data_IF_325179830898
#
_entry.id   IF_325179830898
#
_cell.length_a   1.000
_cell.length_b   1.000
_cell.length_c   1.000
_cell.angle_alpha   90.00
_cell.angle_beta   90.00
_cell.angle_gamma   90.00
#
_symmetry.space_group_name_H-M   'P 1'
#
loop_
_entity.id
_entity.type
_entity.pdbx_description
1 polymer ?
#
# COMPACT_ATOMS: atom_id res chain seq x y z
N UNK A 1 -11.10 -20.57 -30.91
CA UNK A 1 -10.75 -19.80 -29.37
C UNK A 1 -10.50 -18.93 -30.44
N UNK A 2 -11.49 -17.29 -29.47
CA UNK A 2 -11.22 -16.10 -30.11
C UNK A 2 -9.92 -15.44 -29.36
N UNK A 3 -9.30 -14.98 -29.93
CA UNK A 3 -7.67 -14.31 -29.51
C UNK A 3 -8.19 -12.96 -28.77
N UNK A 4 -9.19 -12.43 -28.61
CA UNK A 4 -9.31 -11.45 -27.77
C UNK A 4 -10.68 -11.30 -27.46
N UNK A 5 -11.15 -10.70 -26.65
CA UNK A 5 -12.82 -10.12 -25.85
C UNK A 5 -13.24 -9.18 -27.26
N UNK A 6 -14.82 -9.05 -27.72
CA UNK A 6 -14.96 -8.15 -28.29
C UNK A 6 -14.71 -6.57 -27.69
N UNK A 7 -13.88 -5.48 -28.33
CA UNK A 7 -13.44 -4.07 -28.45
C UNK A 7 -14.70 -3.30 -27.83
N UNK A 8 -14.82 -2.80 -26.74
CA UNK A 8 -15.23 -1.87 -26.01
C UNK A 8 -14.82 -0.35 -26.64
N UNK A 9 -15.30 0.12 -27.21
CA UNK A 9 -15.10 1.81 -27.74
C UNK A 9 -15.30 2.32 -26.45
N UNK A 10 -14.03 3.28 -26.63
CA UNK A 10 -13.98 4.87 -25.42
C UNK A 10 -15.48 5.23 -25.48
N UNK A 11 -15.30 5.60 -24.52
CA UNK A 11 -16.97 6.88 -24.32
C UNK A 11 -16.16 7.68 -23.53
N UNK A 12 -17.20 8.80 -23.21
CA UNK A 12 -16.78 10.82 -22.28
C UNK A 12 -18.04 10.30 -21.40
N UNK A 13 -17.86 10.90 -19.86
CA UNK A 13 -18.62 11.20 -18.90
C UNK A 13 -18.32 11.93 -18.20
N UNK A 14 -19.57 12.55 -17.56
CA UNK A 14 -19.94 13.80 -16.64
C UNK A 14 -20.37 13.45 -15.46
N UNK A 15 -20.26 12.19 -15.34
CA UNK A 15 -21.08 11.14 -14.30
C UNK A 15 -20.07 10.22 -13.62
N UNK A 16 -19.55 10.75 -12.59
CA UNK A 16 -18.64 9.91 -11.74
C UNK A 16 -19.07 8.11 -11.65
N UNK A 17 -20.57 8.21 -11.01
CA UNK A 17 -20.81 6.77 -11.24
C UNK A 17 -20.89 6.04 -12.31
N UNK A 18 -21.55 6.58 -13.57
CA UNK A 18 -21.29 6.23 -14.90
C UNK A 18 -19.63 5.67 -15.49
N UNK A 19 -19.03 6.99 -15.16
CA UNK A 19 -17.43 6.38 -15.40
C UNK A 19 -17.28 5.24 -15.08
N UNK A 20 -17.33 4.58 -13.57
CA UNK A 20 -17.48 3.78 -12.97
C UNK A 20 -17.78 2.10 -13.30
N UNK A 21 -19.09 2.22 -13.15
CA UNK A 21 -19.65 1.07 -14.43
C UNK A 21 -19.17 1.08 -15.76
N UNK A 22 -18.95 1.89 -16.44
CA UNK A 22 -18.16 1.14 -17.34
C UNK A 22 -16.31 0.86 -17.48
N UNK A 23 -16.07 1.51 -16.17
CA UNK A 23 -14.50 0.85 -15.85
C UNK A 23 -14.74 -0.86 -15.28
N UNK A 24 -15.72 -0.89 -14.41
CA UNK A 24 -16.26 -2.41 -14.22
C UNK A 24 -16.52 -3.23 -15.24
N UNK A 25 -17.17 -2.76 -16.20
CA UNK A 25 -17.79 -3.26 -17.44
C UNK A 25 -16.57 -3.77 -18.33
N UNK A 26 -15.65 -3.00 -18.40
CA UNK A 26 -14.44 -3.23 -19.46
C UNK A 26 -13.66 -4.34 -18.80
N UNK A 27 -13.44 -4.24 -17.46
CA UNK A 27 -12.69 -5.09 -16.25
C UNK A 27 -13.25 -6.48 -16.42
N UNK A 28 -14.39 -6.35 -16.43
CA UNK A 28 -14.92 -7.83 -15.83
C UNK A 28 -15.09 -8.46 -16.89
N UNK A 29 -15.82 -7.71 -18.07
CA UNK A 29 -15.36 -8.81 -19.59
C UNK A 29 -14.07 -8.97 -19.87
N UNK A 30 -12.81 -8.27 -19.71
CA UNK A 30 -11.49 -9.06 -19.88
C UNK A 30 -11.30 -9.90 -19.54
N UNK A 31 -11.59 -9.86 -17.47
CA UNK A 31 -10.57 -10.64 -16.55
C UNK A 31 -11.68 -12.23 -17.20
N UNK A 32 -13.25 -12.11 -17.36
CA UNK A 32 -13.64 -13.46 -17.21
C UNK A 32 -13.55 -13.93 -18.57
N UNK A 33 -12.88 -13.19 -19.66
CA UNK A 33 -12.65 -14.10 -20.88
C UNK A 33 -11.27 -13.92 -21.01
N UNK A 34 -10.56 -14.24 -20.24
CA UNK A 34 -9.33 -14.51 -19.54
C UNK A 34 -9.09 -15.97 -18.86
N UNK A 35 -10.30 -15.62 -17.84
CA UNK A 35 -10.43 -16.95 -17.29
C UNK A 35 -10.80 -18.26 -17.55
N UNK A 36 -12.35 -17.68 -18.74
CA UNK A 36 -12.78 -18.44 -19.78
C UNK A 36 -11.78 -19.42 -20.74
N UNK A 37 -10.94 -18.60 -21.29
CA UNK A 37 -9.78 -19.26 -22.12
C UNK A 37 -8.70 -20.10 -21.84
N UNK A 38 -8.22 -19.78 -20.25
CA UNK A 38 -7.56 -20.46 -19.43
C UNK A 38 -8.27 -21.75 -19.09
N UNK A 39 -9.63 -21.94 -18.84
CA UNK A 39 -10.13 -23.23 -18.24
C UNK A 39 -9.73 -23.77 -19.64
N UNK A 40 -10.34 -23.66 -20.63
CA UNK A 40 -10.15 -24.11 -21.97
C UNK A 40 -8.85 -24.72 -22.14
N UNK A 41 -8.16 -23.85 -22.36
CA UNK A 41 -6.42 -24.19 -22.03
C UNK A 41 -6.16 -25.64 -21.11
N UNK A 42 -6.51 -25.89 -19.92
CA UNK A 42 -6.19 -26.33 -18.70
C UNK A 42 -6.68 -27.85 -19.53
N UNK A 43 -8.27 -27.65 -20.41
CA UNK A 43 -8.68 -28.69 -20.57
C UNK A 43 -8.47 -29.18 -21.89
N UNK A 44 -7.23 -28.94 -22.42
CA UNK A 44 -6.71 -29.46 -23.76
C UNK A 44 -7.06 -28.93 -24.89
N UNK A 45 -7.89 -27.41 -25.13
CA UNK A 45 -8.12 -27.20 -25.81
C UNK A 45 -6.88 -26.17 -26.50
N UNK A 46 -6.67 -26.65 -27.87
CA UNK A 46 -4.76 -25.79 -28.27
C UNK A 46 -5.39 -24.37 -28.75
N UNK A 47 -4.73 -23.41 -28.61
CA UNK A 47 -5.29 -22.11 -29.15
C UNK A 47 -4.50 -21.69 -30.59
N UNK A 48 -5.08 -21.87 -31.64
CA UNK A 48 -4.57 -21.15 -32.81
C UNK A 48 -3.87 -20.66 -33.16
N UNK A 49 -2.54 -20.87 -32.85
CA UNK A 49 -0.85 -20.28 -33.39
C UNK A 49 -1.25 -18.58 -32.60
N UNK A 50 -1.94 -17.90 -32.40
CA UNK A 50 -1.64 -16.66 -31.92
C UNK A 50 -2.31 -16.42 -30.30
N UNK A 51 -1.11 -15.56 -29.53
CA UNK A 51 -1.64 -15.16 -28.63
C UNK A 51 -2.83 -14.61 -27.96
N UNK A 52 -3.73 -15.02 -26.86
CA UNK A 52 -4.63 -15.07 -26.05
C UNK A 52 -4.67 -13.88 -25.70
N UNK A 53 -5.40 -12.67 -25.79
CA UNK A 53 -4.89 -11.07 -24.98
C UNK A 53 -6.14 -10.32 -24.74
N UNK A 54 -6.39 -9.65 -23.29
CA UNK A 54 -7.44 -9.43 -22.91
C UNK A 54 -6.93 -7.67 -22.32
N UNK A 55 -7.15 -6.35 -22.00
CA UNK A 55 -6.30 -5.16 -21.83
C UNK A 55 -7.22 -4.57 -20.73
N UNK A 56 -6.42 -4.18 -19.89
CA UNK A 56 -7.43 -3.35 -18.36
C UNK A 56 -7.81 -2.23 -19.50
N UNK A 57 -9.03 -1.85 -18.36
CA UNK A 57 -9.74 -0.28 -18.82
C UNK A 57 -8.73 1.05 -18.76
N UNK A 58 -9.10 1.82 -19.61
CA UNK A 58 -8.40 2.96 -19.11
C UNK A 58 -9.28 4.32 -18.65
N UNK A 59 -8.86 5.09 -17.55
CA UNK A 59 -9.35 6.47 -17.39
C UNK A 59 -8.50 7.30 -18.00
N UNK A 60 -8.91 8.74 -18.63
CA UNK A 60 -8.39 9.66 -19.57
C UNK A 60 -8.72 10.79 -19.13
N UNK A 61 -8.73 11.94 -18.48
CA UNK A 61 -8.96 13.36 -18.00
C UNK A 61 -8.51 14.19 -19.29
N UNK A 62 -9.39 14.94 -19.60
CA UNK A 62 -9.45 16.06 -20.70
C UNK A 62 -9.69 17.46 -20.33
N UNK A 63 -8.40 17.76 -19.33
CA UNK A 63 -8.36 18.84 -18.94
C UNK A 63 -8.84 20.31 -19.75
N UNK A 64 -9.36 21.32 -20.11
CA UNK A 64 -8.56 22.35 -20.21
C UNK A 64 -8.43 23.45 -19.76
N UNK A 65 -9.13 23.75 -18.21
CA UNK A 65 -8.65 25.24 -17.24
C UNK A 65 -8.97 24.02 -16.27
N UNK A 66 -7.73 24.20 -15.10
CA UNK A 66 -8.38 24.31 -13.85
C UNK A 66 -9.35 25.31 -13.18
N UNK A 67 -10.24 24.74 -12.92
CA UNK A 67 -10.89 25.69 -11.84
C UNK A 67 -10.72 26.07 -10.75
N UNK A 68 -10.09 27.40 -10.58
CA UNK A 68 -9.14 28.55 -9.97
C UNK A 68 -9.96 28.77 -8.04
N UNK A 69 -11.42 28.58 -8.33
CA UNK A 69 -11.85 28.79 -6.82
C UNK A 69 -12.40 27.44 -6.56
N UNK A 70 -13.11 26.42 -7.21
CA UNK A 70 -13.27 25.29 -6.38
C UNK A 70 -12.08 24.06 -6.11
N UNK A 71 -10.74 24.28 -7.00
CA UNK A 71 -9.89 24.00 -6.87
C UNK A 71 -8.90 23.66 -5.36
N UNK A 72 -9.05 25.37 -4.47
CA UNK A 72 -8.50 25.73 -3.90
C UNK A 72 -9.20 24.71 -2.46
N UNK A 73 -10.76 24.05 -2.54
CA UNK A 73 -11.59 23.77 -1.24
C UNK A 73 -11.06 22.56 -1.41
N UNK A 74 -10.97 21.23 -2.72
CA UNK A 74 -11.24 20.02 -3.39
C UNK A 74 -9.47 19.49 -3.34
N UNK A 75 -8.21 20.59 -3.15
CA UNK A 75 -7.59 19.99 -3.56
C UNK A 75 -6.27 19.94 -2.05
N UNK A 76 -6.63 19.46 -0.77
CA UNK A 76 -6.03 19.54 0.23
C UNK A 76 -5.34 18.28 0.34
N UNK A 77 -5.81 17.33 -0.16
CA UNK A 77 -4.89 16.03 -0.74
C UNK A 77 -4.14 15.82 -2.06
N UNK A 78 -3.98 16.34 -2.86
CA UNK A 78 -4.12 16.28 -3.88
C UNK A 78 -3.92 15.15 -4.82
N UNK A 79 -5.59 14.95 -4.43
CA UNK A 79 -6.09 13.46 -5.01
C UNK A 79 -7.24 14.38 -6.41
N UNK A 80 -7.64 13.66 -6.98
CA UNK A 80 -8.66 14.12 -8.13
C UNK A 80 -8.06 15.71 -8.55
N UNK A 81 -6.77 15.77 -9.05
CA UNK A 81 -6.35 16.91 -9.38
C UNK A 81 -5.25 16.67 -9.90
N UNK A 82 -5.06 17.97 -11.20
CA UNK A 82 -3.89 17.65 -12.37
C UNK A 82 -3.33 19.04 -12.55
N UNK A 83 -2.41 18.84 -12.78
CA UNK A 83 -1.65 20.76 -12.59
C UNK A 83 -1.83 21.88 -13.62
N UNK A 84 -2.36 21.02 -14.72
CA UNK A 84 -2.79 21.85 -16.00
C UNK A 84 -3.56 21.74 -16.94
N UNK A 85 -3.46 21.85 -17.77
CA UNK A 85 -4.51 21.47 -19.11
C UNK A 85 -4.04 20.31 -19.97
N UNK A 86 -4.52 19.57 -20.33
CA UNK A 86 -3.73 18.56 -21.36
C UNK A 86 -4.62 17.31 -20.62
N UNK A 87 -4.06 15.86 -21.26
CA UNK A 87 -4.28 14.90 -21.35
C UNK A 87 -3.47 14.11 -20.25
N UNK A 88 -4.69 13.22 -19.47
CA UNK A 88 -4.40 12.61 -18.14
C UNK A 88 -4.76 11.02 -18.15
N UNK A 89 -3.83 10.19 -18.01
CA UNK A 89 -4.33 8.69 -18.76
C UNK A 89 -3.70 8.03 -17.40
N UNK A 90 -4.66 6.93 -17.08
CA UNK A 90 -3.92 5.84 -16.03
C UNK A 90 -4.45 4.25 -16.81
N UNK A 91 -4.35 3.00 -16.33
CA UNK A 91 -4.89 2.54 -15.96
C UNK A 91 -5.26 2.11 -14.61
N UNK A 92 -6.46 1.36 -15.00
CA UNK A 92 -7.49 0.71 -13.68
C UNK A 92 -7.71 -0.88 -13.71
N UNK A 93 -7.07 -0.98 -12.58
CA UNK A 93 -7.55 -2.60 -12.36
C UNK A 93 -8.82 -3.09 -10.73
N UNK A 94 -9.05 -3.63 -10.89
CA UNK A 94 -10.06 -4.32 -9.03
C UNK A 94 -10.69 -3.45 -8.74
N UNK A 95 -11.60 -3.13 -9.85
CA UNK A 95 -12.73 -1.83 -9.84
C UNK A 95 -13.75 -2.78 -8.51
N UNK A 96 -13.83 -4.04 -8.27
CA UNK A 96 -14.27 -4.57 -7.22
C UNK A 96 -13.40 -3.73 -5.59
N UNK A 97 -12.47 -4.00 -5.06
CA UNK A 97 -11.48 -3.87 -4.25
C UNK A 97 -11.44 -2.35 -4.70
N UNK A 98 -11.41 -1.40 -5.56
CA UNK A 98 -11.37 0.17 -5.89
C UNK A 98 -12.23 1.08 -5.97
N UNK A 99 -13.83 0.24 -5.91
CA UNK A 99 -15.02 1.10 -6.37
C UNK A 99 -14.98 2.62 -5.58
N UNK A 100 -15.08 2.75 -3.99
CA UNK A 100 -15.14 3.85 -3.37
C UNK A 100 -13.94 4.69 -3.42
N UNK A 101 -12.79 4.20 -3.97
CA UNK A 101 -11.82 5.21 -4.13
C UNK A 101 -12.06 5.70 -5.39
N UNK A 102 -12.22 4.81 -6.94
CA UNK A 102 -12.46 5.16 -7.98
C UNK A 102 -13.69 6.62 -8.01
N UNK A 103 -14.85 6.03 -7.70
CA UNK A 103 -15.98 6.73 -7.42
C UNK A 103 -15.21 8.38 -7.01
N UNK A 104 -14.96 8.45 -6.03
CA UNK A 104 -14.20 9.77 -5.06
C UNK A 104 -13.04 10.15 -5.73
N UNK A 105 -12.19 9.68 -6.29
CA UNK A 105 -11.00 9.94 -7.02
C UNK A 105 -12.03 10.71 -8.71
N UNK A 106 -13.05 10.12 -9.35
CA UNK A 106 -13.57 10.54 -10.29
C UNK A 106 -14.62 11.49 -10.04
N UNK A 107 -14.99 11.94 -8.60
CA UNK A 107 -15.62 12.95 -8.30
C UNK A 107 -15.15 14.42 -8.34
N UNK A 108 -13.55 14.51 -7.91
CA UNK A 108 -12.65 14.96 -7.59
C UNK A 108 -12.47 16.04 -9.00
N UNK A 109 -11.94 14.54 -9.92
CA UNK A 109 -11.67 15.08 -10.90
C UNK A 109 -12.58 16.26 -11.86
N UNK A 110 -14.36 15.43 -12.03
CA UNK A 110 -14.46 16.21 -12.47
C UNK A 110 -15.16 17.66 -11.89
N UNK A 111 -15.07 17.36 -10.76
CA UNK A 111 -15.22 18.89 -9.53
C UNK A 111 -13.89 20.08 -9.85
N UNK A 112 -13.10 20.01 -10.36
CA UNK A 112 -11.70 20.15 -9.70
C UNK A 112 -11.27 21.00 -11.11
N UNK A 113 -11.70 20.15 -12.47
CA UNK A 113 -11.49 20.18 -13.89
C UNK A 113 -12.46 20.60 -14.87
N UNK A 114 -12.21 21.54 -15.92
CA UNK A 114 -13.43 21.59 -16.99
C UNK A 114 -12.99 20.74 -18.07
N UNK A 115 -13.50 19.70 -17.43
CA UNK A 115 -13.43 18.26 -18.34
C UNK A 115 -14.29 17.39 -18.40
N UNK A 116 -14.01 16.52 -19.30
CA UNK A 116 -14.88 14.71 -19.13
C UNK A 116 -14.07 13.85 -18.73
N UNK A 117 -14.32 12.92 -17.90
CA UNK A 117 -13.50 11.14 -18.45
C UNK A 117 -13.65 10.50 -19.51
N UNK A 118 -12.48 10.52 -20.23
CA UNK A 118 -12.86 9.50 -21.39
C UNK A 118 -12.75 7.91 -20.74
N UNK A 119 -13.53 6.75 -20.93
CA UNK A 119 -13.22 5.70 -20.28
C UNK A 119 -13.02 4.68 -21.50
N UNK A 120 -12.21 3.82 -21.13
CA UNK A 120 -11.98 2.66 -22.77
C UNK A 120 -11.06 1.69 -22.43
N UNK A 121 -10.92 0.66 -23.75
CA UNK A 121 -10.00 -0.29 -23.46
C UNK A 121 -9.22 0.00 -23.43
N UNK A 122 -7.68 -0.39 -22.63
CA UNK A 122 -6.14 0.28 -23.24
C UNK A 122 -5.75 -0.55 -23.91
N UNK A 123 -4.39 -0.65 -24.06
CA UNK A 123 -3.69 -1.26 -25.36
C UNK A 123 -2.65 -2.24 -23.78
N UNK A 124 -2.42 -1.90 -22.90
CA UNK A 124 -2.27 -2.75 -21.82
C UNK A 124 -2.70 -4.21 -21.43
N UNK A 125 -1.69 -5.17 -22.28
CA UNK A 125 -2.44 -6.35 -21.54
C UNK A 125 -2.66 -6.56 -19.68
N UNK A 126 -3.71 -7.20 -19.88
CA UNK A 126 -3.78 -8.28 -18.35
C UNK A 126 -3.32 -9.29 -18.68
N UNK A 127 -1.53 -9.74 -17.78
CA UNK A 127 -1.28 -10.82 -17.54
C UNK A 127 -2.26 -11.68 -16.98
N UNK A 128 -2.26 -13.31 -16.85
CA UNK A 128 -2.98 -14.03 -17.34
C UNK A 128 -3.15 -14.33 -15.63
N UNK A 129 -1.72 -14.20 -14.90
CA UNK A 129 -2.19 -14.74 -12.81
C UNK A 129 -2.90 -13.70 -12.50
N UNK A 130 -2.99 -12.03 -12.86
CA UNK A 130 -3.87 -11.25 -12.53
C UNK A 130 -5.45 -11.61 -12.88
N UNK A 131 -6.02 -12.68 -13.42
CA UNK A 131 -6.90 -12.91 -13.95
C UNK A 131 -7.92 -13.65 -12.88
N UNK A 132 -7.10 -14.26 -12.07
CA UNK A 132 -7.71 -15.49 -11.07
C UNK A 132 -8.04 -14.69 -9.66
N UNK A 133 -9.29 -15.33 -9.18
CA UNK A 133 -9.66 -15.06 -8.19
C UNK A 133 -8.70 -15.95 -6.82
N UNK A 134 -8.64 -15.74 -5.67
CA UNK A 134 -7.72 -15.86 -4.75
C UNK A 134 -7.75 -17.42 -4.51
N UNK A 135 -8.86 -17.99 -4.91
CA UNK A 135 -8.90 -19.40 -4.78
C UNK A 135 -8.20 -20.74 -5.64
N UNK A 136 -8.19 -20.09 -6.81
CA UNK A 136 -8.22 -20.82 -8.08
C UNK A 136 -6.24 -21.19 -8.22
N UNK A 137 -6.26 -22.40 -8.00
CA UNK A 137 -5.01 -22.34 -8.39
C UNK A 137 -4.67 -23.16 -9.80
N UNK A 138 -5.42 -22.61 -10.82
CA UNK A 138 -5.11 -23.34 -11.87
C UNK A 138 -4.07 -23.59 -12.71
N UNK A 139 -2.89 -23.47 -12.60
CA UNK A 139 -1.74 -23.72 -12.39
C UNK A 139 -1.13 -24.64 -11.68
N UNK A 140 -1.49 -25.06 -10.57
CA UNK A 140 -0.90 -26.50 -10.23
C UNK A 140 -1.64 -27.97 -11.11
N UNK A 141 -2.80 -27.66 -11.68
CA UNK A 141 -3.40 -28.54 -12.43
C UNK A 141 -2.85 -29.01 -14.00
N UNK A 142 -1.76 -27.70 -13.97
CA UNK A 142 -1.01 -28.08 -15.82
C UNK A 142 0.27 -29.19 -15.34
N UNK A 143 0.14 -29.84 -16.08
CA UNK A 143 1.08 -30.94 -16.51
C UNK A 143 2.77 -29.65 -17.05
N UNK A 144 4.12 -30.25 -16.76
CA UNK A 144 5.50 -29.74 -17.19
C UNK A 144 5.39 -29.28 -18.20
N UNK A 145 4.94 -29.75 -19.62
CA UNK A 145 4.72 -29.58 -20.88
C UNK A 145 3.54 -28.19 -20.90
N UNK A 146 2.78 -28.04 -20.78
CA UNK A 146 1.53 -26.96 -20.92
C UNK A 146 1.51 -25.84 -19.90
N UNK A 147 2.87 -25.80 -18.79
CA UNK A 147 2.79 -24.69 -18.12
C UNK A 147 4.22 -24.46 -18.78
N UNK A 148 5.15 -24.66 -19.59
CA UNK A 148 5.51 -24.07 -20.51
C UNK A 148 4.81 -23.59 -21.74
N UNK A 149 4.47 -23.76 -22.28
CA UNK A 149 3.44 -23.93 -23.26
C UNK A 149 2.87 -22.38 -23.05
N UNK A 150 2.60 -21.76 -21.53
CA UNK A 150 1.05 -21.08 -20.98
C UNK A 150 1.69 -19.69 -21.09
N UNK A 151 3.32 -19.59 -21.64
CA UNK A 151 3.96 -18.28 -21.65
C UNK A 151 3.99 -17.92 -23.26
N UNK A 152 3.49 -18.63 -24.35
CA UNK A 152 3.47 -18.54 -25.58
C UNK A 152 2.01 -18.33 -25.80
N UNK A 153 1.06 -18.73 -25.37
CA UNK A 153 -0.41 -18.63 -25.22
C UNK A 153 -0.99 -17.16 -24.99
N UNK A 154 -0.45 -16.85 -23.18
CA UNK A 154 -0.78 -15.70 -22.95
C UNK A 154 0.04 -14.68 -22.08
N UNK A 155 -0.59 -13.33 -22.29
CA UNK A 155 0.53 -12.13 -21.82
C UNK A 155 1.19 -12.69 -19.84
N UNK A 156 2.23 -12.57 -19.54
CA UNK A 156 2.70 -12.16 -18.28
C UNK A 156 3.37 -11.75 -17.84
N UNK A 157 3.37 -11.36 -16.84
CA UNK A 157 3.67 -9.99 -15.84
C UNK A 157 5.23 -9.57 -16.98
N UNK A 158 5.26 -8.62 -17.15
CA UNK A 158 6.29 -7.41 -17.47
C UNK A 158 6.58 -6.63 -16.51
N UNK A 159 7.90 -6.48 -15.86
CA UNK A 159 8.17 -5.50 -15.29
C UNK A 159 8.92 -4.58 -15.76
N UNK A 160 9.03 -4.04 -16.49
CA UNK A 160 9.34 -3.08 -17.73
C UNK A 160 8.13 -2.25 -17.66
N UNK A 161 6.82 -2.51 -17.11
CA UNK A 161 5.36 -1.68 -17.09
C UNK A 161 5.14 -1.75 -15.75
N UNK A 162 5.74 -2.23 -14.77
CA UNK A 162 5.18 -2.41 -13.17
C UNK A 162 6.30 -1.17 -12.65
N UNK A 163 7.23 -0.56 -12.94
CA UNK A 163 8.38 0.34 -12.23
C UNK A 163 7.46 1.67 -11.77
N UNK A 164 8.25 1.96 -10.74
CA UNK A 164 7.96 2.98 -9.84
C UNK A 164 8.04 4.79 -10.29
N UNK A 165 8.87 4.93 -11.49
CA UNK A 165 9.23 6.11 -12.37
C UNK A 165 8.17 7.18 -12.13
N UNK A 166 6.86 6.92 -12.01
CA UNK A 166 6.21 7.57 -11.94
C UNK A 166 5.74 8.47 -10.56
N UNK A 167 5.46 7.42 -9.41
CA UNK A 167 5.65 7.94 -7.94
C UNK A 167 7.27 8.20 -7.50
N UNK A 168 8.19 7.92 -8.47
CA UNK A 168 9.90 8.77 -8.10
C UNK A 168 9.55 10.36 -9.01
N UNK A 169 9.11 10.20 -10.06
CA UNK A 169 8.73 11.60 -10.77
C UNK A 169 9.72 11.83 -12.35
N UNK A 170 10.29 10.28 -12.23
CA UNK A 170 11.44 9.97 -13.42
C UNK A 170 10.37 9.42 -14.82
N UNK A 171 9.44 9.63 -14.79
CA UNK A 171 8.82 9.09 -15.60
C UNK A 171 8.48 10.67 -16.67
N UNK A 172 8.96 10.28 -17.89
CA UNK A 172 8.61 10.85 -19.08
C UNK A 172 7.43 10.49 -20.30
N UNK A 173 6.83 10.98 -20.44
CA UNK A 173 5.72 10.87 -21.31
C UNK A 173 6.52 11.10 -23.03
N UNK A 174 6.75 10.26 -23.40
CA UNK A 174 7.00 10.39 -25.23
C UNK A 174 6.06 11.25 -25.53
N UNK A 175 6.45 11.78 -27.09
CA UNK A 175 6.04 12.85 -28.03
C UNK A 175 4.18 12.25 -27.82
N UNK A 176 3.49 13.34 -27.75
CA UNK A 176 1.52 13.02 -27.72
C UNK A 176 1.23 12.05 -26.66
N UNK A 177 1.96 11.31 -25.80
CA UNK A 177 1.35 10.67 -24.83
C UNK A 177 0.52 11.26 -24.20
N UNK A 178 -0.17 10.66 -23.10
CA UNK A 178 -0.82 10.99 -21.76
C UNK A 178 -0.11 11.64 -21.08
N UNK A 179 -0.44 12.42 -20.06
CA UNK A 179 0.38 12.42 -18.86
C UNK A 179 0.12 11.45 -17.61
N UNK A 180 0.72 11.07 -17.09
CA UNK A 180 0.41 10.01 -15.60
C UNK A 180 -0.93 10.61 -14.85
N UNK A 181 -2.25 10.17 -14.66
CA UNK A 181 -3.31 10.38 -14.05
C UNK A 181 -3.05 9.95 -12.69
N UNK A 182 -2.36 8.99 -12.37
CA UNK A 182 -2.43 8.26 -10.81
C UNK A 182 -1.02 8.10 -10.82
N UNK A 183 0.11 7.59 -9.65
CA UNK A 183 1.23 6.81 -8.83
C UNK A 183 1.47 5.74 -9.70
N UNK A 184 0.37 4.78 -9.97
CA UNK A 184 0.49 3.61 -10.09
C UNK A 184 -0.79 3.17 -11.22
N UNK A 185 0.00 2.70 -11.78
CA UNK A 185 -0.67 1.49 -13.22
C UNK A 185 -1.32 0.55 -13.06
N UNK A 186 -2.26 0.16 -13.60
CA UNK A 186 -2.97 -1.35 -13.54
C UNK A 186 -2.22 -2.30 -13.22
N UNK A 187 -1.20 -2.44 -14.12
CA UNK A 187 -0.11 -3.60 -13.52
C UNK A 187 0.97 -3.52 -12.22
N UNK A 188 0.82 -2.65 -12.23
CA UNK A 188 1.53 -2.12 -10.97
C UNK A 188 0.79 -2.21 -9.43
N UNK A 189 -0.16 -2.29 -9.71
CA UNK A 189 -1.05 -2.45 -9.03
C UNK A 189 -1.51 -4.04 -8.59
N UNK A 190 -1.41 -4.50 -9.67
CA UNK A 190 -2.06 -5.94 -9.67
C UNK A 190 -0.74 -7.10 -9.24
N UNK A 191 0.20 -6.46 -9.68
CA UNK A 191 2.03 -7.00 -8.91
C UNK A 191 1.61 -6.65 -7.84
N UNK A 192 1.70 -5.86 -7.15
CA UNK A 192 1.45 -5.43 -5.57
C UNK A 192 0.43 -6.47 -5.09
N UNK A 193 -0.46 -6.54 -5.41
CA UNK A 193 -1.70 -7.23 -4.53
C UNK A 193 -2.03 -8.43 -4.70
N UNK A 194 -1.10 -8.90 -5.69
CA UNK A 194 -0.54 -10.68 -5.35
C UNK A 194 1.09 -10.56 -4.60
N UNK A 195 2.19 -9.78 -4.31
CA UNK A 195 3.03 -10.11 -3.06
C UNK A 195 2.34 -9.84 -2.14
N UNK A 196 1.42 -8.83 -1.35
CA UNK A 196 0.65 -8.80 -0.43
C UNK A 196 0.42 -9.94 0.17
N UNK A 197 -0.39 -10.44 -0.59
CA UNK A 197 -1.16 -11.69 -0.31
C UNK A 197 0.45 -12.69 -0.05
N UNK A 198 1.06 -12.86 -0.66
CA UNK A 198 1.98 -14.06 -0.57
C UNK A 198 3.16 -13.39 0.78
N UNK A 199 3.30 -12.13 1.24
CA UNK A 199 3.53 -11.58 2.42
C UNK A 199 3.53 -11.75 3.58
N UNK A 200 2.03 -11.09 3.37
CA UNK A 200 1.02 -11.03 4.64
C UNK A 200 0.34 -12.37 5.05
N UNK A 201 0.28 -13.56 3.80
CA UNK A 201 -1.15 -14.35 4.05
C UNK A 201 -2.52 -14.48 4.17
N UNK A 202 -2.35 -13.08 4.35
CA UNK A 202 -3.89 -12.32 4.29
C UNK A 202 -4.57 -11.61 2.58
N UNK A 203 -5.86 -11.51 2.37
CA UNK A 203 -6.19 -11.01 1.04
C UNK A 203 -6.10 -9.66 1.48
N UNK A 204 -5.77 -8.88 0.23
CA UNK A 204 -5.83 -7.54 -0.11
C UNK A 204 -6.83 -6.45 0.70
N UNK A 205 -8.35 -7.48 0.37
CA UNK A 205 -9.32 -7.04 0.71
C UNK A 205 -9.50 -6.71 2.72
N UNK A 206 -9.05 -7.35 3.44
CA UNK A 206 -8.94 -7.19 4.59
C UNK A 206 -8.34 -6.14 4.76
N UNK A 207 -7.18 -5.43 4.13
CA UNK A 207 -6.30 -4.61 4.52
C UNK A 207 -7.39 -2.91 4.67
N UNK A 208 -7.31 -2.71 6.10
CA UNK A 208 -7.52 -1.42 6.54
C UNK A 208 -6.91 -0.17 6.12
N UNK A 209 -7.52 1.08 6.17
CA UNK A 209 -7.06 2.31 5.70
C UNK A 209 -5.64 2.98 7.22
N UNK A 210 -5.70 2.38 8.34
CA UNK A 210 -4.54 2.74 8.91
C UNK A 210 -3.92 1.24 9.16
N UNK A 211 -2.41 1.36 8.69
CA UNK A 211 -1.15 0.43 8.65
C UNK A 211 -0.66 0.73 9.41
N UNK A 212 -0.52 -0.34 10.68
CA UNK A 212 0.84 -0.29 11.82
C UNK A 212 1.91 -0.97 11.83
N UNK A 213 3.01 -0.78 11.45
CA UNK A 213 3.84 -1.78 11.41
C UNK A 213 4.49 -2.10 12.49
N UNK A 214 4.98 -3.12 12.87
CA UNK A 214 6.34 -3.83 13.82
C UNK A 214 7.08 -4.52 13.65
N UNK A 215 8.41 -4.47 14.17
CA UNK A 215 9.71 -5.52 14.17
C UNK A 215 8.99 -6.91 15.29
N UNK A 216 8.42 -6.15 16.18
CA UNK A 216 8.01 -6.97 17.82
C UNK A 216 7.40 -8.01 17.78
N UNK A 217 6.96 -9.48 18.15
CA UNK A 217 6.27 -10.30 18.05
C UNK A 217 5.34 -10.17 19.45
N UNK A 218 6.11 -9.34 20.24
CA UNK A 218 5.09 -8.67 21.37
C UNK A 218 3.97 -7.84 21.08
N UNK A 219 4.30 -6.84 20.06
CA UNK A 219 2.91 -5.75 20.04
C UNK A 219 1.96 -7.14 18.68
N UNK A 220 2.59 -7.93 18.36
CA UNK A 220 1.68 -8.36 17.42
C UNK A 220 0.86 -9.10 18.42
N UNK A 221 1.16 -10.09 19.45
CA UNK A 221 0.49 -10.61 20.70
C UNK A 221 -0.57 -10.01 20.83
N UNK A 222 0.19 -8.44 21.49
CA UNK A 222 -1.05 -7.90 22.18
C UNK A 222 -2.10 -7.47 21.39
N UNK A 223 -1.89 -7.21 20.15
CA UNK A 223 -3.02 -6.67 19.21
C UNK A 223 -3.61 -8.26 18.81
N UNK A 224 -3.09 -9.12 18.90
CA UNK A 224 -4.36 -10.50 18.79
C UNK A 224 -4.99 -10.43 19.76
N UNK A 225 -4.86 -10.46 20.94
CA UNK A 225 -5.75 -10.26 22.29
C UNK A 225 -6.73 -9.30 22.12
N UNK A 226 -6.31 -8.04 21.71
CA UNK A 226 -7.16 -7.03 21.54
C UNK A 226 -8.12 -7.53 20.47
N UNK A 227 -7.90 -7.80 19.08
CA UNK A 227 -8.62 -8.34 18.42
C UNK A 227 -9.63 -9.50 18.64
N UNK A 228 -9.85 -10.53 19.53
CA UNK A 228 -10.01 -11.19 20.22
C UNK A 228 -10.88 -10.96 21.15
N UNK A 229 -10.67 -9.87 21.93
CA UNK A 229 -11.68 -8.95 23.09
C UNK A 229 -12.57 -8.13 22.21
N UNK A 230 -12.21 -7.55 21.37
CA UNK A 230 -13.19 -6.51 20.47
C UNK A 230 -14.21 -7.37 20.06
N UNK A 231 -14.01 -8.90 19.40
CA UNK A 231 -14.95 -9.76 18.93
C UNK A 231 -15.67 -10.43 19.95
N UNK A 232 -15.37 -10.26 21.46
CA UNK A 232 -16.17 -10.50 22.39
C UNK A 232 -16.78 -9.98 22.88
N UNK A 233 -17.25 -8.80 22.57
CA UNK A 233 -17.95 -7.54 23.05
C UNK A 233 -19.03 -7.56 21.78
N UNK A 234 -20.37 -7.59 21.82
CA UNK A 234 -21.35 -7.40 20.71
C UNK A 234 -21.36 -5.95 20.85
N UNK A 235 -21.15 -4.81 21.40
CA UNK A 235 -21.07 -3.04 21.27
C UNK A 235 -19.92 -2.85 20.62
N UNK A 236 -18.87 -3.58 20.29
CA UNK A 236 -17.73 -3.07 19.80
C UNK A 236 -18.03 -2.51 18.59
N UNK A 237 -17.05 -1.59 17.85
CA UNK A 237 -17.30 -0.72 16.45
C UNK A 237 -16.99 -1.65 15.67
N UNK A 238 -16.18 -2.86 15.64
CA UNK A 238 -15.28 -3.49 15.20
C UNK A 238 -15.97 -4.74 14.61
N UNK A 239 -16.14 -5.64 13.41
CA UNK A 239 -16.85 -6.07 12.68
C UNK A 239 -16.31 -7.73 12.54
N UNK A 240 -15.55 -7.68 12.35
CA UNK A 240 -14.35 -8.99 12.66
C UNK A 240 -13.34 -8.61 12.71
N UNK A 241 -12.46 -9.95 12.98
CA UNK A 241 -10.68 -9.69 13.44
C UNK A 241 -10.26 -10.96 11.94
N UNK A 242 -9.20 -10.78 11.19
CA UNK A 242 -8.73 -11.21 10.89
C UNK A 242 -7.14 -11.99 10.81
N UNK A 243 -6.81 -12.97 10.59
CA UNK A 243 -5.63 -13.51 10.90
C UNK A 243 -4.77 -13.90 9.38
N UNK A 244 -3.82 -14.66 9.59
CA UNK A 244 -3.02 -14.99 8.23
C UNK A 244 -3.92 -15.99 8.32
N UNK A 245 -3.70 -16.62 6.49
CA UNK A 245 -5.06 -17.78 6.43
C UNK A 245 -5.96 -17.53 6.12
N UNK A 246 -6.63 -15.66 6.17
CA UNK A 246 -7.93 -15.29 5.98
C UNK A 246 -8.62 -15.77 7.07
N UNK A 247 -8.58 -16.22 8.07
CA UNK A 247 -8.96 -16.64 9.21
C UNK A 247 -10.05 -15.83 9.65
N UNK A 248 -11.00 -15.76 9.96
CA UNK A 248 -12.09 -14.60 10.00
C UNK A 248 -12.59 -14.85 11.60
N UNK A 249 -12.85 -14.22 12.81
CA UNK A 249 -13.33 -13.94 13.96
C UNK A 249 -14.38 -12.95 13.74
N UNK A 250 -15.73 -13.10 13.39
CA UNK A 250 -16.29 -12.30 13.70
C UNK A 250 -17.10 -12.20 14.91
N UNK A 251 -17.36 -10.92 15.15
CA UNK A 251 -17.55 -9.83 16.24
C UNK A 251 -19.04 -10.71 16.77
N UNK A 252 -19.25 -11.09 18.30
CA UNK A 252 -20.88 -11.70 19.01
C UNK A 252 -21.85 -10.68 18.68
N UNK A 253 -22.53 -12.09 18.02
CA UNK A 253 -24.09 -11.25 18.10
C UNK A 253 -24.06 -10.68 16.22
N UNK A 254 -23.04 -10.91 15.14
CA UNK A 254 -22.91 -10.93 13.84
C UNK A 254 -23.78 -12.10 13.19
N UNK A 255 -24.40 -11.85 12.26
CA UNK A 255 -25.09 -12.68 11.64
C UNK A 255 -23.93 -13.74 10.50
N UNK A 256 -24.49 -14.68 10.18
CA UNK A 256 -23.20 -15.54 9.83
C UNK A 256 -22.37 -15.20 7.98
N UNK A 257 -24.22 -14.28 7.68
CA UNK A 257 -23.60 -14.47 6.11
C UNK A 257 -22.87 -13.30 5.91
N UNK A 258 -22.67 -12.13 7.22
CA UNK A 258 -22.39 -10.59 7.19
C UNK A 258 -21.27 -10.43 7.21
N UNK A 259 -20.10 -11.78 7.11
CA UNK A 259 -18.83 -11.56 6.21
C UNK A 259 -18.11 -13.40 6.05
N UNK A 260 -17.65 -13.33 5.09
CA UNK A 260 -17.62 -14.80 4.56
C UNK A 260 -16.08 -15.51 5.31
N UNK A 261 -16.34 -16.72 5.51
CA UNK A 261 -15.19 -17.17 6.64
C UNK A 261 -14.46 -18.65 6.44
N UNK A 262 -13.96 -18.23 5.19
CA UNK A 262 -13.11 -19.49 4.71
C UNK A 262 -12.07 -19.89 4.23
N UNK A 263 -11.53 -18.72 5.87
CA UNK A 263 -10.02 -19.50 5.61
C UNK A 263 -9.67 -20.55 6.82
N UNK A 264 -8.50 -20.49 6.94
CA UNK A 264 -7.63 -21.61 7.48
C UNK A 264 -6.38 -21.24 8.10
N UNK A 265 -6.30 -21.73 9.63
CA UNK A 265 -4.76 -21.72 9.63
C UNK A 265 -3.68 -22.01 9.25
N UNK A 266 -2.63 -20.82 8.98
CA UNK A 266 -1.96 -21.28 8.03
C UNK A 266 -0.98 -22.65 9.32
N UNK A 267 -0.32 -23.55 8.41
CA UNK A 267 1.21 -24.03 8.94
C UNK A 267 2.19 -23.58 10.02
N UNK A 268 2.34 -22.69 8.79
CA UNK A 268 3.81 -21.77 9.32
C UNK A 268 2.92 -20.67 8.78
N UNK A 269 3.65 -19.39 9.63
CA UNK A 269 3.02 -17.88 9.14
C UNK A 269 4.09 -17.24 8.37
N UNK A 270 3.20 -16.54 6.95
CA UNK A 270 4.07 -16.13 6.27
C UNK A 270 5.59 -15.22 6.70
N UNK A 271 6.22 -14.34 5.79
CA UNK A 271 7.26 -13.91 6.26
C UNK A 271 6.75 -12.63 6.81
N UNK A 272 5.76 -11.54 6.67
CA UNK A 272 5.22 -10.59 7.01
C UNK A 272 3.67 -10.78 7.63
N UNK A 273 3.52 -11.53 8.27
CA UNK A 273 1.86 -11.74 8.80
C UNK A 273 1.54 -10.42 8.92
N UNK A 274 0.30 -10.23 8.51
CA UNK A 274 -0.68 -9.19 8.70
C UNK A 274 -2.24 -9.87 9.50
N UNK A 275 -3.02 -8.99 10.58
CA UNK A 275 -3.18 -9.03 11.28
C UNK A 275 -4.70 -7.61 10.69
N UNK A 276 -5.81 -8.15 11.10
CA UNK A 276 -7.14 -6.99 10.28
C UNK A 276 -8.35 -7.14 11.56
N UNK A 277 -8.31 -5.50 11.95
CA UNK A 277 -9.36 -4.91 12.58
C UNK A 277 -10.45 -4.59 11.69
N UNK A 278 -11.26 -4.69 11.46
CA UNK A 278 -12.22 -4.25 10.28
C UNK A 278 -13.38 -3.40 10.94
N UNK A 279 -13.50 -2.71 10.30
CA UNK A 279 -14.50 -1.83 10.36
C UNK A 279 -15.69 -1.71 8.97
N UNK A 280 -16.55 -1.29 8.80
CA UNK A 280 -17.38 -1.69 7.77
C UNK A 280 -17.20 -0.74 6.84
N UNK A 281 -16.79 0.52 7.28
CA UNK A 281 -16.06 1.21 6.79
C UNK A 281 -14.90 1.72 6.21
N UNK A 282 -13.82 0.53 6.64
CA UNK A 282 -12.48 0.10 6.22
C UNK A 282 -11.55 1.17 6.85
N UNK A 283 -12.17 1.67 8.20
CA UNK A 283 -11.62 3.02 9.19
C UNK A 283 -11.25 1.86 10.12
N UNK A 284 -10.79 0.92 9.82
CA UNK A 284 -10.09 0.09 11.29
C UNK A 284 -9.03 -0.05 10.57
N UNK A 285 -7.98 -0.95 11.36
CA UNK A 285 -6.72 -1.04 11.82
C UNK A 285 -5.92 -2.55 11.21
N UNK A 286 -5.06 -2.15 10.21
CA UNK A 286 -4.24 -3.22 9.74
C UNK A 286 -2.55 -3.43 10.59
N UNK A 287 -2.64 -4.47 11.33
CA UNK A 287 -0.90 -4.60 11.86
C UNK A 287 -0.42 -5.63 11.45
N UNK A 288 1.11 -5.06 11.12
CA UNK A 288 1.85 -6.15 9.85
C UNK A 288 3.21 -6.44 10.64
N UNK A 289 3.62 -7.37 11.21
CA UNK A 289 4.73 -7.53 11.22
C UNK A 289 5.87 -8.02 10.21
N UNK A 290 6.82 -6.93 10.54
CA UNK A 290 7.38 -6.79 8.58
C UNK A 290 8.96 -7.43 9.61
N UNK A 291 8.74 -7.81 10.52
CA UNK A 291 10.57 -8.55 10.83
C UNK A 291 11.45 -7.49 11.06
N UNK A 292 12.40 -7.75 10.89
CA UNK A 292 13.74 -7.16 10.98
C UNK A 292 14.71 -5.89 10.47
N UNK A 293 14.57 -4.69 9.85
CA UNK A 293 15.75 -4.34 8.99
C UNK A 293 14.92 -3.64 7.70
N UNK A 294 15.94 -2.74 7.23
CA UNK A 294 15.18 -1.41 6.58
C UNK A 294 14.34 -1.80 5.19
N UNK A 295 15.02 -3.04 4.11
CA UNK A 295 14.65 -3.60 3.14
C UNK A 295 13.43 -4.36 3.22
N UNK A 296 12.80 -4.86 4.57
CA UNK A 296 11.76 -5.40 4.64
C UNK A 296 10.59 -4.58 5.19
N UNK A 297 10.56 -3.46 5.68
CA UNK A 297 10.18 -2.20 5.93
C UNK A 297 9.88 -1.80 4.23
N UNK A 298 10.73 -1.25 3.42
CA UNK A 298 10.75 -0.85 1.69
C UNK A 298 9.92 -2.04 1.23
N UNK A 299 10.24 -2.88 1.27
CA UNK A 299 9.33 -4.47 0.31
C UNK A 299 7.75 -4.49 1.04
N UNK A 300 7.43 -4.27 2.08
CA UNK A 300 6.21 -4.21 2.54
C UNK A 300 5.25 -3.01 1.96
N UNK A 301 5.99 -1.73 2.23
CA UNK A 301 5.36 -0.68 2.37
C UNK A 301 5.51 -0.18 0.54
N UNK A 302 6.40 -0.56 -0.47
CA UNK A 302 6.30 -0.60 -1.86
C UNK A 302 5.01 -1.19 -2.04
N UNK A 303 4.26 -1.79 -1.50
CA UNK A 303 3.01 -2.67 -2.06
C UNK A 303 1.55 -2.65 -0.92
N UNK A 304 1.95 -2.25 -0.03
CA UNK A 304 0.73 -1.67 0.83
C UNK A 304 0.20 -0.48 0.30
N UNK A 305 1.51 0.72 -0.15
CA UNK A 305 0.95 2.17 -0.67
C UNK A 305 -0.17 1.94 -2.02
N UNK A 306 -0.19 0.58 -2.53
CA UNK A 306 -1.20 0.50 -3.50
C UNK A 306 -2.64 0.69 -2.99
N UNK A 307 -2.84 0.05 -1.82
CA UNK A 307 -4.21 0.54 -1.45
C UNK A 307 -4.67 1.74 -0.87
N UNK A 308 -3.63 3.00 -0.72
CA UNK A 308 -3.98 4.21 -0.60
C UNK A 308 -4.29 3.97 0.55
N UNK A 309 -4.21 3.57 2.15
CA UNK A 309 -3.92 3.96 3.46
C UNK A 309 -4.03 5.29 3.43
N UNK A 310 -5.10 5.74 4.66
CA UNK A 310 -4.97 7.09 5.39
C UNK A 310 -3.80 7.18 6.40
N UNK A 311 -3.22 6.41 6.57
CA UNK A 311 -2.11 6.45 7.25
C UNK A 311 -1.77 4.86 7.45
N UNK A 312 0.56 5.36 7.90
CA UNK A 312 0.47 3.74 8.27
C UNK A 312 1.76 4.65 9.50
N UNK A 313 1.68 3.93 10.44
CA UNK A 313 2.70 4.14 11.69
C UNK A 313 3.82 3.40 11.84
N UNK A 314 5.21 3.45 12.17
CA UNK A 314 5.58 2.52 12.68
C UNK A 314 5.67 2.32 14.67
N UNK A 315 5.44 1.62 14.87
CA UNK A 315 5.35 1.14 16.08
C UNK A 315 6.90 -0.32 16.63
N UNK A 316 7.92 0.42 17.44
CA UNK A 316 8.69 -0.37 17.79
C UNK A 316 9.36 0.12 18.87
N UNK A 317 10.29 -0.28 19.00
CA UNK A 317 11.66 -0.46 20.00
C UNK A 317 12.77 0.70 19.47
N UNK A 318 13.81 0.93 19.73
CA UNK A 318 14.76 1.71 19.74
C UNK A 318 16.08 1.86 20.93
N UNK A 319 17.20 2.32 20.47
CA UNK A 319 17.77 2.61 20.90
C UNK A 319 18.35 3.79 21.56
N UNK A 320 18.30 4.25 22.41
CA UNK A 320 17.99 6.15 23.30
C UNK A 320 19.73 6.54 23.04
N UNK A 321 19.73 7.62 22.00
CA UNK A 321 20.77 8.50 22.01
C UNK A 321 21.50 9.42 23.24
N UNK A 322 20.37 9.88 24.07
CA UNK A 322 20.65 11.05 24.89
C UNK A 322 20.39 10.25 26.36
N UNK A 323 21.43 11.07 27.35
CA UNK A 323 21.91 10.80 28.17
C UNK A 323 20.84 10.98 29.69
N UNK A 324 19.76 11.30 29.01
CA UNK A 324 18.70 12.05 29.79
C UNK A 324 17.17 10.78 29.57
N UNK A 325 17.20 9.76 28.76
CA UNK A 325 16.66 9.07 28.25
C UNK A 325 17.00 8.13 29.32
N UNK A 326 15.10 7.41 29.74
CA UNK A 326 14.93 5.90 30.17
C UNK A 326 14.61 4.80 29.50
N UNK A 327 14.79 3.77 30.32
CA UNK A 327 13.87 2.45 29.38
C UNK A 327 12.49 2.97 29.45
N UNK A 328 11.48 2.65 28.52
CA UNK A 328 10.37 2.73 28.56
C UNK A 328 9.48 3.95 28.19
N UNK A 329 10.61 4.93 28.16
CA UNK A 329 10.39 6.09 27.46
C UNK A 329 9.97 6.48 25.89
N UNK A 330 9.04 7.27 25.55
CA UNK A 330 8.51 6.95 24.21
C UNK A 330 9.09 8.12 23.66
N UNK A 331 9.64 8.00 22.25
CA UNK A 331 9.85 8.81 21.16
C UNK A 331 9.03 8.85 19.88
N UNK A 332 8.91 10.30 19.77
CA UNK A 332 8.28 10.80 19.20
C UNK A 332 8.65 11.16 17.84
N UNK A 333 9.07 11.05 16.21
CA UNK A 333 9.79 11.14 15.74
C UNK A 333 8.73 12.40 14.86
N UNK A 334 9.80 13.65 14.76
CA UNK A 334 9.58 14.85 13.91
C UNK A 334 10.60 15.04 12.11
N UNK A 335 11.59 14.16 12.63
CA UNK A 335 12.97 13.86 11.42
C UNK A 335 13.18 12.50 11.63
N UNK A 336 13.55 12.82 10.03
CA UNK A 336 14.47 11.57 10.01
C UNK A 336 15.81 11.43 9.09
N UNK A 337 16.60 10.62 9.91
CA UNK A 337 18.01 10.29 9.14
C UNK A 337 18.49 8.94 8.82
N UNK A 338 18.43 9.03 7.22
CA UNK A 338 18.15 7.58 6.19
C UNK A 338 19.90 7.34 6.29
N UNK A 339 20.40 6.42 7.62
CA UNK A 339 21.76 5.53 7.12
C UNK A 339 21.48 3.92 6.47
N UNK A 340 20.14 4.07 6.68
CA UNK A 340 19.78 2.72 5.67
C UNK A 340 19.94 2.33 4.63
N UNK A 341 20.41 3.55 3.60
CA UNK A 341 20.62 3.69 2.26
C UNK A 341 19.57 2.50 1.32
N UNK A 342 18.61 2.13 1.30
CA UNK A 342 17.72 1.51 1.13
C UNK A 342 16.78 2.06 -0.25
N UNK A 343 16.30 3.51 0.20
CA UNK A 343 16.07 4.26 -1.00
C UNK A 343 16.49 5.41 -1.87
N UNK A 344 18.18 5.21 -1.99
CA UNK A 344 18.95 6.55 -2.20
C UNK A 344 18.92 6.78 -3.84
N UNK A 345 18.20 5.42 -4.41
CA UNK A 345 18.18 5.71 -5.74
C UNK A 345 17.28 6.45 -6.27
N UNK A 346 15.78 5.75 -5.40
CA UNK A 346 15.05 6.42 -5.50
C UNK A 346 14.29 7.95 -4.87
N UNK A 347 14.97 8.02 -3.95
CA UNK A 347 14.76 9.15 -3.14
C UNK A 347 16.02 9.81 -2.76
N UNK A 348 16.80 10.88 -3.27
CA UNK A 348 18.09 11.28 -2.75
C UNK A 348 18.27 11.48 -1.50
N UNK A 349 19.37 11.83 -0.91
CA UNK A 349 19.21 11.91 0.73
C UNK A 349 19.05 13.42 1.32
N UNK A 350 19.34 14.72 -0.25
CA UNK A 350 19.25 15.69 0.51
C UNK A 350 18.09 16.06 0.53
N UNK A 351 16.51 14.84 -0.06
CA UNK A 351 15.44 15.65 0.13
C UNK A 351 15.31 15.48 1.60
N UNK A 352 14.22 16.01 2.48
CA UNK A 352 14.05 15.84 3.70
C UNK A 352 12.55 15.67 3.83
N UNK A 353 12.32 14.58 4.87
CA UNK A 353 11.77 13.75 5.36
C UNK A 353 10.84 14.28 6.34
N UNK A 354 9.64 15.45 6.23
CA UNK A 354 9.66 16.01 7.28
C UNK A 354 8.42 15.20 8.00
N UNK A 355 8.10 15.21 9.38
CA UNK A 355 7.07 15.05 10.06
C UNK A 355 5.68 15.44 9.43
N UNK A 356 4.40 14.93 10.09
CA UNK A 356 3.15 15.32 9.19
C UNK A 356 2.47 16.22 11.07
N UNK A 357 1.98 17.16 10.88
CA UNK A 357 1.53 18.02 11.85
C UNK A 357 0.71 17.19 12.61
N UNK A 358 -0.65 16.92 11.77
CA UNK A 358 -1.45 15.33 12.42
C UNK A 358 -1.26 14.62 13.28
N UNK A 359 -0.61 13.89 12.03
CA UNK A 359 0.05 12.82 12.82
C UNK A 359 0.99 12.51 14.42
N UNK A 360 1.31 13.42 13.99
CA UNK A 360 2.44 14.07 15.55
C UNK A 360 1.73 14.34 16.53
N UNK A 361 0.38 15.79 16.47
CA UNK A 361 -0.54 14.95 17.10
C UNK A 361 -1.45 14.39 17.97
N UNK A 362 -1.77 13.84 16.76
CA UNK A 362 -2.58 12.48 17.44
C UNK A 362 -1.98 11.53 18.04
N UNK A 363 -0.64 11.04 18.22
CA UNK A 363 0.23 10.57 18.47
C UNK A 363 1.05 11.07 19.71
N UNK A 364 0.85 12.32 20.37
CA UNK A 364 1.22 12.81 21.68
C UNK A 364 -0.29 12.29 21.88
N UNK A 365 -1.89 13.04 21.38
CA UNK A 365 -2.85 12.86 22.29
C UNK A 365 -2.81 11.27 22.91
N UNK A 366 -2.72 10.58 22.23
CA UNK A 366 -2.49 9.10 22.02
C UNK A 366 -1.55 8.35 23.54
N UNK A 367 -0.10 8.94 23.30
CA UNK A 367 0.18 8.93 24.29
C UNK A 367 -0.09 9.31 25.76
N UNK A 368 -0.70 10.29 25.50
CA UNK A 368 -1.32 11.29 26.86
C UNK A 368 -2.51 10.18 27.43
N UNK A 369 -3.10 9.65 26.42
CA UNK A 369 -4.74 8.97 27.08
C UNK A 369 -4.30 7.48 27.27
N UNK A 370 -3.64 6.80 26.50
CA UNK A 370 -2.83 5.63 27.09
C UNK A 370 -2.38 5.42 28.77
N UNK A 371 -1.18 6.51 29.13
CA UNK A 371 -0.40 6.67 30.04
C UNK A 371 -1.06 7.12 30.85
N UNK A 372 -2.22 8.24 31.37
CA UNK A 372 -3.26 9.21 31.71
C UNK A 372 -1.85 10.41 32.28
N UNK A 373 -1.07 10.68 31.74
CA UNK A 373 -0.12 11.75 32.29
C UNK A 373 -0.59 12.85 31.46
N UNK A 374 -0.69 14.31 32.14
CA UNK A 374 -1.33 15.57 31.31
C UNK A 374 -0.60 15.66 29.94
N UNK A 375 -0.87 16.31 28.96
CA UNK A 375 -0.24 16.85 27.85
C UNK A 375 0.84 17.73 28.14
N UNK A 376 0.58 18.85 29.20
CA UNK A 376 2.06 19.69 29.51
C UNK A 376 3.21 18.97 30.35
N UNK A 377 3.33 17.74 30.54
CA UNK A 377 3.82 16.82 31.41
C UNK A 377 4.58 16.04 30.54
N UNK A 378 3.96 15.20 29.34
CA UNK A 378 4.63 14.31 28.49
C UNK A 378 6.06 14.44 28.01
N UNK A 379 6.83 15.43 28.30
CA UNK A 379 7.99 15.48 27.77
C UNK A 379 8.44 15.07 29.14
N UNK A 380 8.05 14.62 29.95
CA UNK A 380 9.09 13.64 31.08
C UNK A 380 9.24 12.16 30.56
N UNK A 381 7.96 11.67 29.95
CA UNK A 381 8.46 10.19 29.38
C UNK A 381 8.15 9.78 28.17
N UNK A 382 8.39 11.37 27.35
CA UNK A 382 8.38 11.11 25.48
C UNK A 382 9.09 12.16 24.97
N UNK A 383 10.12 11.54 24.34
CA UNK A 383 11.23 12.49 23.30
C UNK A 383 10.33 12.94 22.33
N UNK A 384 10.24 14.00 22.02
CA UNK A 384 10.02 14.46 20.25
C UNK A 384 11.23 14.88 19.72
N UNK A 385 11.38 14.10 18.71
CA UNK A 385 13.09 14.34 18.17
C UNK A 385 13.22 13.73 16.95
N UNK A 386 14.95 13.87 16.30
CA UNK A 386 15.42 13.28 15.04
C UNK A 386 15.46 11.77 15.16
N UNK A 387 15.29 11.05 14.90
CA UNK A 387 15.17 8.91 14.92
C UNK A 387 15.93 9.08 13.51
N UNK A 388 17.34 8.13 13.88
CA UNK A 388 17.98 7.63 12.40
C UNK A 388 17.52 6.55 12.54
N UNK A 389 17.59 5.97 11.31
CA UNK A 389 17.86 4.52 10.68
C UNK A 389 18.57 3.53 10.32
N UNK A 390 19.45 2.59 10.56
CA UNK A 390 20.42 2.28 9.80
C UNK A 390 20.06 0.44 8.98
N UNK A 391 21.19 0.38 8.38
CA UNK A 391 21.08 -0.90 7.99
C UNK A 391 21.80 -1.80 8.64
N UNK A 392 22.78 -1.37 9.42
CA UNK A 392 23.81 -2.16 10.15
C UNK A 392 23.53 -2.38 11.64
N UNK A 393 22.78 -3.56 12.09
CA UNK A 393 22.81 -3.63 13.70
C UNK A 393 23.67 -3.82 14.41
N UNK A 394 24.70 -4.49 13.91
CA UNK A 394 26.36 -4.06 14.55
C UNK A 394 26.80 -2.91 14.22
N UNK A 395 26.23 -2.04 14.24
CA UNK A 395 26.82 -0.85 13.76
C UNK A 395 28.25 -0.39 15.34
N UNK A 396 27.93 -0.81 16.68
CA UNK A 396 28.82 -0.22 17.60
C UNK A 396 30.20 -1.22 17.39
N UNK A 397 30.02 -2.40 16.56
CA UNK A 397 31.21 -3.60 16.53
C UNK A 397 32.02 -2.56 15.50
N UNK A 398 31.34 -1.71 14.99
CA UNK A 398 32.35 -1.04 13.94
C UNK A 398 33.90 0.05 14.14
N UNK A 399 34.90 -0.37 14.01
CA UNK A 399 36.44 0.56 14.62
C UNK A 399 35.82 1.95 15.10
N UNK A 400 35.92 2.69 15.95
CA UNK A 400 35.41 4.10 15.85
C UNK A 400 36.56 4.87 15.87
N UNK A 401 38.01 3.96 16.19
CA UNK A 401 39.30 4.94 16.06
C UNK A 401 39.50 5.39 14.69
N UNK A 402 39.92 6.87 14.67
CA UNK A 402 40.71 7.42 13.11
C UNK A 402 39.80 7.34 11.68
N UNK A 403 38.49 6.92 11.66
CA UNK A 403 37.16 7.15 11.07
C UNK A 403 36.49 8.79 11.16
N UNK A 404 36.68 9.84 9.91
CA UNK A 404 36.66 10.89 9.70
C UNK A 404 35.01 10.71 10.27
N UNK A 405 34.18 9.61 9.91
CA UNK A 405 32.49 9.35 9.67
C UNK A 405 32.34 8.15 10.35
N UNK A 406 31.97 7.83 11.64
CA UNK A 406 31.49 6.57 12.34
C UNK A 406 29.93 7.32 12.43
N UNK A 407 29.37 6.36 12.33
CA UNK A 407 27.57 6.23 12.69
C UNK A 407 27.60 7.29 14.00
N UNK A 408 27.98 6.73 14.88
CA UNK A 408 28.15 7.67 16.18
C UNK A 408 28.03 8.93 15.89
N UNK A 409 29.45 9.65 15.13
CA UNK A 409 29.37 10.92 14.73
C UNK A 409 28.33 11.56 14.14
N UNK A 410 28.03 10.82 13.27
CA UNK A 410 27.05 11.24 12.16
C UNK A 410 25.36 11.18 12.91
N UNK A 411 25.22 10.51 13.75
CA UNK A 411 23.97 10.36 14.97
C UNK A 411 24.48 11.54 15.46
N UNK A 412 25.29 11.86 16.37
CA UNK A 412 25.74 12.92 17.19
C UNK A 412 25.48 14.76 16.29
N UNK A 413 26.19 14.62 15.08
CA UNK A 413 25.99 15.74 14.23
C UNK A 413 23.95 15.96 13.65
N UNK A 414 23.79 14.45 13.52
CA UNK A 414 22.08 14.90 12.97
C UNK A 414 21.60 15.08 14.30
N UNK A 415 21.85 15.43 15.42
CA UNK A 415 20.74 15.43 16.72
C UNK A 415 19.68 14.50 16.80
N UNK A 416 20.30 13.19 16.39
CA UNK A 416 18.89 11.95 17.01
C UNK A 416 19.09 11.95 17.74
N UNK A 417 18.14 11.81 18.14
CA UNK A 417 17.48 11.19 19.93
C UNK A 417 17.31 9.66 19.82
N UNK A 418 17.00 8.87 18.82
CA UNK A 418 16.90 7.63 18.74
C UNK A 418 17.44 7.04 17.71
N UNK A 419 17.53 5.65 17.76
CA UNK A 419 18.30 4.87 16.59
C UNK A 419 16.99 3.85 16.35
N UNK A 420 16.81 3.34 15.35
CA UNK A 420 16.29 2.09 15.02
C UNK A 420 16.67 1.57 13.47
N UNK A 421 15.65 0.95 13.06
CA UNK A 421 16.03 0.01 11.56
C UNK A 421 15.36 0.37 10.31
N UNK A 422 14.04 0.51 11.14
CA UNK A 422 12.74 0.82 9.35
C UNK A 422 12.10 1.87 9.88
N UNK A 423 12.10 3.08 11.25
CA UNK A 423 11.50 3.97 10.77
C UNK A 423 11.55 5.04 9.64
N UNK A 424 12.61 5.25 9.22
CA UNK A 424 12.85 6.32 8.02
C UNK A 424 12.75 5.67 7.17
N UNK A 425 13.00 4.53 6.60
CA UNK A 425 12.20 3.69 5.51
C UNK A 425 10.84 4.16 5.17
N UNK A 426 10.26 3.42 6.51
CA UNK A 426 8.83 3.60 6.44
C UNK A 426 8.33 5.30 5.79
N UNK A 427 8.59 6.58 6.98
CA UNK A 427 9.01 7.56 6.63
C UNK A 427 8.77 8.03 5.03
N UNK A 428 10.51 7.38 4.59
CA UNK A 428 10.29 7.61 2.94
C UNK A 428 9.52 7.31 2.35
N UNK A 429 9.45 6.04 2.08
CA UNK A 429 8.04 5.60 1.36
C UNK A 429 6.63 6.32 1.50
N UNK A 430 6.52 6.38 2.03
CA UNK A 430 5.20 7.67 3.09
C UNK A 430 5.33 9.10 2.11
N UNK A 431 6.50 9.27 2.13
CA UNK A 431 6.82 10.92 1.67
C UNK A 431 6.54 10.29 0.18
N UNK A 432 7.34 9.67 -0.50
CA UNK A 432 7.46 9.07 -2.39
C UNK A 432 5.80 8.80 -2.38
N UNK A 433 5.26 7.64 -1.49
CA UNK A 433 3.86 7.80 -2.09
C UNK A 433 2.52 8.43 -1.69
N UNK A 434 3.14 9.40 -1.11
CA UNK A 434 1.75 10.19 -0.58
C UNK A 434 1.12 9.62 0.24
N UNK A 435 1.58 8.89 1.01
CA UNK A 435 0.74 8.13 2.55
C UNK A 435 0.98 8.79 3.63
N UNK A 436 0.19 9.66 3.97
CA UNK A 436 0.47 10.18 5.34
C UNK A 436 1.42 8.99 6.64
N UNK A 437 2.16 9.23 7.41
CA UNK A 437 3.18 8.57 8.09
C UNK A 437 4.05 8.90 9.48
N UNK A 438 3.98 8.21 10.30
CA UNK A 438 4.51 8.74 11.50
C UNK A 438 5.01 7.39 12.32
N UNK A 439 6.03 7.73 12.96
CA UNK A 439 6.84 7.15 14.56
C UNK A 439 6.76 7.31 15.63
N UNK A 440 6.30 6.28 16.42
CA UNK A 440 5.94 6.24 18.01
C UNK A 440 7.09 5.18 18.67
N UNK A 441 8.45 5.07 18.96
CA UNK A 441 9.39 4.02 19.70
C UNK A 441 9.08 4.33 21.45
N UNK A 442 9.79 3.08 21.73
CA UNK A 442 9.95 2.71 23.02
C UNK A 442 11.39 3.03 22.95
N UNK A 443 12.01 3.51 23.87
CA UNK A 443 13.37 2.92 24.98
C UNK A 443 13.76 2.01 25.29
N UNK A 444 14.41 0.55 24.56
CA UNK A 444 14.86 -0.26 24.98
C UNK A 444 16.43 -1.01 25.67
N UNK A 445 16.99 0.12 25.38
CA UNK A 445 18.78 -0.12 24.87
C UNK A 445 19.34 1.35 24.89
#
# INVERSE_FOLDING_TARGET
MHKSPTFIAPQLFDDPAAALAQVQHIYNHSVGFLRQAMHDFVAGHEPGGARIRACYPFVRLHSRSVSRQEAGLQSRLSYGFVAGPGRFETTLTRPDLYADYYLEQFRLLLANHDGKLEVGTSTQPIPIHFSFAEHEHVEGELGPERRALMRDVFDLPDLTVMDDGIANGTHEPGPGEPQPLSLFTGPRVDYSLQRLRHYSGTSPEWFQNFVLFTNYQFYIDEFIKLGHAEMADPASDYIAFVEPGNLVTRRAGLSAEAIDALGKALPRLPQMPAYHLLRADRSGITMVNIGVGPANAKTITDHIAVLRPHAWLMLGHCAGLRNGQQLGDYVLAHAYVREDHVLDEELPLWVPIPALAEIQVALERAVADVTGVPPAELKRIMRTGTVASTDNRNWELLPAKNAPSTPQRRFSQSRAVALDMESATIAANGFRFRVPYGTLLCVSD
#
